data_IF_417459799198
#
_entry.id   IF_417459799198
#
_cell.length_a   1.000
_cell.length_b   1.000
_cell.length_c   1.000
_cell.angle_alpha   90.00
_cell.angle_beta   90.00
_cell.angle_gamma   90.00
#
_symmetry.space_group_name_H-M   'P 1'
#
loop_
_entity.id
_entity.type
_entity.pdbx_description
1 polymer ?
#
# COMPACT_ATOMS: atom_id res chain seq x y z
N UNK A 1 6.67 14.76 15.83
CA UNK A 1 5.72 13.58 15.70
C UNK A 1 6.80 12.69 14.96
N UNK A 2 6.63 11.09 15.24
CA UNK A 2 7.40 10.05 14.34
C UNK A 2 6.37 9.88 12.87
N UNK A 3 7.26 9.82 11.92
CA UNK A 3 7.44 9.42 10.59
C UNK A 3 6.27 8.12 10.66
N UNK A 4 5.14 7.68 10.22
CA UNK A 4 5.27 6.04 9.67
C UNK A 4 6.34 5.19 9.06
N UNK A 5 6.79 4.09 9.36
CA UNK A 5 7.91 3.50 8.31
C UNK A 5 7.20 2.30 8.22
N UNK A 6 7.72 2.54 6.55
CA UNK A 6 6.83 0.95 5.95
C UNK A 6 7.74 0.43 5.19
N UNK A 7 7.52 -0.91 5.59
CA UNK A 7 8.26 -2.52 5.06
C UNK A 7 7.34 -2.99 4.31
N UNK A 8 7.98 -3.31 3.24
CA UNK A 8 7.27 -3.93 1.81
C UNK A 8 8.08 -5.70 1.81
N UNK A 9 7.85 -6.76 2.11
CA UNK A 9 8.43 -7.87 1.75
C UNK A 9 7.71 -8.64 1.07
N UNK A 10 7.93 -9.53 -0.26
CA UNK A 10 7.52 -10.30 -0.88
C UNK A 10 7.31 -11.39 0.14
N UNK A 11 6.04 -12.24 0.10
CA UNK A 11 5.25 -13.04 0.90
C UNK A 11 5.25 -14.90 0.06
N UNK A 12 5.42 -14.75 -1.45
CA UNK A 12 5.39 -15.60 -2.08
C UNK A 12 4.41 -15.19 -3.46
N UNK A 13 4.70 -14.91 -4.72
CA UNK A 13 3.60 -15.14 -6.15
C UNK A 13 3.56 -14.08 -5.90
N UNK A 14 2.25 -13.62 -5.85
CA UNK A 14 2.00 -11.95 -6.02
C UNK A 14 0.95 -10.99 -4.27
N UNK A 15 1.37 -12.20 -3.49
CA UNK A 15 1.33 -12.02 -2.01
C UNK A 15 2.40 -10.80 -1.38
N UNK A 16 2.41 -9.67 -1.09
CA UNK A 16 3.20 -8.81 0.02
C UNK A 16 3.06 -8.74 1.31
N UNK A 17 3.74 -8.33 2.25
CA UNK A 17 3.48 -8.07 3.15
C UNK A 17 3.82 -6.84 3.53
N UNK A 18 3.36 -6.12 4.04
CA UNK A 18 3.45 -4.58 4.64
C UNK A 18 3.36 -4.87 5.59
N UNK A 19 4.97 -3.69 6.69
CA UNK A 19 4.40 -3.58 8.19
C UNK A 19 4.53 -2.18 8.20
N UNK A 20 3.74 -1.59 9.02
CA UNK A 20 3.60 -0.24 9.10
C UNK A 20 4.10 -0.31 10.74
N UNK A 21 5.01 0.78 11.03
CA UNK A 21 5.21 1.32 12.39
C UNK A 21 5.23 2.66 12.44
N UNK A 22 4.27 3.02 13.17
CA UNK A 22 3.81 4.30 14.03
C UNK A 22 3.71 4.29 15.69
N UNK A 23 5.26 4.97 16.02
CA UNK A 23 5.27 5.34 17.45
C UNK A 23 5.32 3.89 17.89
N UNK A 24 4.83 3.31 19.06
CA UNK A 24 4.78 2.20 19.26
C UNK A 24 3.81 1.34 19.02
N UNK A 25 3.30 1.65 18.04
CA UNK A 25 2.01 0.50 17.18
C UNK A 25 2.49 0.10 16.13
N UNK A 26 2.61 -1.44 15.58
CA UNK A 26 2.84 -1.95 14.58
C UNK A 26 1.18 -2.56 13.88
N UNK A 27 1.52 -2.69 12.95
CA UNK A 27 0.76 -2.85 11.88
C UNK A 27 0.79 -3.99 10.76
N UNK A 28 0.43 -5.08 10.44
CA UNK A 28 0.67 -5.73 9.31
C UNK A 28 0.10 -5.98 8.31
N UNK A 29 -0.03 -6.01 6.97
CA UNK A 29 -0.97 -6.25 5.61
C UNK A 29 -0.70 -7.14 5.04
N UNK A 30 -1.57 -7.68 4.65
CA UNK A 30 -1.24 -8.87 3.44
C UNK A 30 -1.97 -8.17 2.11
N UNK A 31 -0.72 -7.73 1.13
CA UNK A 31 -2.27 -7.49 0.11
C UNK A 31 -1.55 -7.78 -1.39
N UNK A 32 -2.67 -8.59 -1.64
CA UNK A 32 -1.98 -9.23 -3.41
C UNK A 32 -2.13 -7.90 -4.29
N UNK A 33 -0.72 -8.15 -4.92
CA UNK A 33 -0.45 -7.10 -6.23
C UNK A 33 -0.13 -7.78 -7.14
N UNK A 34 -0.58 -8.15 -8.36
CA UNK A 34 -0.81 -8.38 -9.46
C UNK A 34 0.14 -7.84 -10.45
N UNK A 35 1.00 -8.47 -12.00
CA UNK A 35 1.06 -7.62 -12.26
C UNK A 35 0.59 -6.72 -12.99
N UNK A 36 -1.14 -7.01 -13.45
CA UNK A 36 -1.90 -6.36 -14.55
C UNK A 36 -2.03 -5.15 -13.13
N UNK A 37 -2.12 -5.19 -11.87
CA UNK A 37 -2.38 -3.61 -10.74
C UNK A 37 -1.10 -3.03 -10.73
N UNK A 38 0.33 -3.43 -11.50
CA UNK A 38 1.50 -2.16 -11.08
C UNK A 38 0.88 -1.67 -12.46
N UNK A 39 0.81 -2.03 -13.84
CA UNK A 39 0.79 -2.01 -15.21
C UNK A 39 -0.16 -1.09 -15.13
N UNK A 40 -1.61 -0.96 -14.00
CA UNK A 40 -3.04 -0.22 -14.32
C UNK A 40 -2.72 1.33 -13.55
N UNK A 41 -1.70 0.76 -12.12
CA UNK A 41 -1.75 2.11 -11.45
C UNK A 41 -0.28 2.71 -11.07
N UNK A 42 0.78 1.98 -11.77
CA UNK A 42 2.15 2.87 -11.51
C UNK A 42 2.70 1.83 -12.74
N UNK A 43 2.67 2.02 -13.93
CA UNK A 43 3.15 1.16 -15.08
C UNK A 43 4.99 1.80 -14.69
N UNK A 44 5.73 1.04 -14.95
CA UNK A 44 7.09 1.33 -14.82
C UNK A 44 7.46 1.04 -13.58
N UNK A 45 6.75 0.64 -12.26
CA UNK A 45 7.00 0.63 -10.72
C UNK A 45 7.72 -0.81 -10.56
N UNK A 46 7.75 -0.78 -9.59
CA UNK A 46 8.27 -2.02 -8.69
C UNK A 46 7.13 -1.98 -7.69
N UNK A 47 6.45 -3.23 -7.78
CA UNK A 47 5.82 -3.81 -6.98
C UNK A 47 5.49 -3.27 -5.06
N UNK A 48 7.21 -3.48 -4.90
CA UNK A 48 7.81 -3.01 -3.55
C UNK A 48 7.32 -1.06 -3.47
N UNK A 49 7.32 -0.33 -4.46
CA UNK A 49 7.47 0.72 -4.53
C UNK A 49 6.20 1.23 -4.57
N UNK A 50 5.17 0.72 -5.26
CA UNK A 50 3.85 0.99 -5.49
C UNK A 50 3.18 1.06 -3.94
N UNK A 51 3.62 -0.35 -3.21
CA UNK A 51 3.12 -0.11 -1.74
C UNK A 51 3.12 0.75 -1.06
N UNK A 52 4.81 0.49 -1.24
CA UNK A 52 5.14 2.11 -0.29
C UNK A 52 4.16 3.51 -0.53
N UNK A 53 4.27 3.46 -1.30
CA UNK A 53 3.21 4.75 -2.11
C UNK A 53 2.03 4.59 -1.91
N UNK A 54 1.78 3.50 -1.88
CA UNK A 54 0.00 3.29 -1.65
C UNK A 54 -0.05 3.19 -0.04
N UNK A 55 0.42 2.74 1.06
CA UNK A 55 0.58 2.64 1.88
C UNK A 55 0.59 4.49 2.63
N UNK A 56 1.63 4.89 2.15
CA UNK A 56 1.50 6.59 2.28
C UNK A 56 0.15 7.79 2.13
N UNK A 57 -0.46 7.12 0.62
CA UNK A 57 -1.57 7.58 0.38
C UNK A 57 -2.61 7.10 1.46
N UNK A 58 -2.80 5.73 2.00
CA UNK A 58 -3.63 5.60 2.93
C UNK A 58 -3.57 6.15 4.56
N UNK A 59 -2.26 6.18 4.67
CA UNK A 59 -1.94 6.77 5.91
C UNK A 59 -2.15 8.21 6.02
N UNK A 60 -2.30 8.80 4.90
CA UNK A 60 -2.78 10.77 5.28
C UNK A 60 -4.56 10.45 5.00
N UNK A 61 -5.07 9.41 5.29
CA UNK A 61 -6.77 9.36 5.29
C UNK A 61 -7.41 8.63 6.53
N UNK A 62 -5.92 7.45 7.27
CA UNK A 62 -6.78 7.23 7.84
C UNK A 62 -5.73 6.20 8.80
N UNK A 63 -5.87 6.18 9.95
CA UNK A 63 -4.99 5.51 10.61
C UNK A 63 -4.52 4.56 10.46
N UNK A 64 -3.45 3.54 10.91
CA UNK A 64 -3.29 2.36 10.26
C UNK A 64 -3.72 1.23 10.88
N UNK A 65 -4.25 1.52 12.09
CA UNK A 65 -5.47 0.35 12.42
C UNK A 65 -6.60 -0.18 12.06
N UNK A 66 -7.14 0.94 10.72
CA UNK A 66 -8.21 0.81 10.14
C UNK A 66 -7.82 0.55 8.96
N UNK A 67 -6.53 0.29 8.25
CA UNK A 67 -6.02 -0.30 7.59
C UNK A 67 -6.54 -1.70 7.29
N UNK A 68 -7.37 -2.26 6.20
CA UNK A 68 -7.51 -3.92 6.36
C UNK A 68 -6.25 -4.92 6.36
N UNK A 69 -6.24 -5.95 7.56
CA UNK A 69 -4.88 -6.78 7.55
C UNK A 69 -4.92 -7.54 6.26
N UNK A 70 -5.87 -7.53 5.44
CA UNK A 70 -5.59 -8.31 3.83
C UNK A 70 -6.33 -7.57 2.95
N UNK A 71 -6.09 -7.77 2.21
CA UNK A 71 -6.58 -7.01 0.70
C UNK A 71 -5.96 -6.90 -0.84
N UNK A 72 -6.75 -7.19 -1.54
CA UNK A 72 -6.54 -6.85 -3.27
C UNK A 72 -5.97 -5.47 -3.52
N UNK A 73 -4.84 -5.07 -3.76
CA UNK A 73 -4.59 -3.73 -4.20
C UNK A 73 -5.57 -2.58 -4.78
N UNK A 74 -6.30 -3.36 -5.64
CA UNK A 74 -7.74 -2.39 -6.46
C UNK A 74 -8.69 -2.06 -5.02
N UNK A 75 -8.63 -2.72 -4.30
CA UNK A 75 -9.62 -2.69 -3.02
C UNK A 75 -9.59 -1.08 -2.45
N UNK A 76 -8.28 -0.36 -2.76
CA UNK A 76 -7.76 0.88 -2.41
C UNK A 76 -8.78 1.83 -3.42
N UNK A 77 -8.87 1.41 -4.65
CA UNK A 77 -10.20 2.75 -5.66
C UNK A 77 -11.04 2.93 -4.96
N UNK A 78 -11.93 1.31 -4.68
CA UNK A 78 -13.37 1.71 -3.79
C UNK A 78 -13.58 2.11 -2.91
N UNK A 79 -12.91 2.15 -2.05
CA UNK A 79 -12.65 3.30 -0.85
C UNK A 79 -12.50 4.56 -0.82
N UNK A 80 -11.40 4.65 -2.09
CA UNK A 80 -10.88 6.48 -2.67
C UNK A 80 -10.39 5.88 -3.60
N UNK A 81 -11.93 6.67 -4.45
CA UNK A 81 -11.83 6.69 -5.94
C UNK A 81 -10.80 7.42 -6.54
N UNK A 82 -10.35 8.05 -5.93
CA UNK A 82 -8.95 9.11 -6.70
C UNK A 82 -7.75 9.04 -6.69
N UNK A 83 -7.24 7.25 -5.99
CA UNK A 83 -6.27 6.32 -5.83
C UNK A 83 -5.72 6.32 -7.12
N UNK A 84 -6.58 6.14 -8.14
CA UNK A 84 -5.69 5.96 -9.54
C UNK A 84 -4.82 7.14 -10.22
N UNK A 85 -4.92 8.16 -9.96
CA UNK A 85 -4.93 9.13 -10.25
C UNK A 85 -4.04 9.60 -9.69
N UNK A 86 -3.64 9.72 -7.98
CA UNK A 86 -3.26 10.18 -7.01
C UNK A 86 -2.16 9.76 -6.95
N UNK A 87 -1.75 8.25 -7.16
CA UNK A 87 -0.89 7.43 -6.94
C UNK A 87 0.27 7.35 -7.57
N UNK A 88 0.03 7.74 -8.98
CA UNK A 88 1.26 7.84 -10.02
C UNK A 88 1.73 8.90 -10.22
N UNK A 89 1.53 10.20 -9.07
CA UNK A 89 2.36 11.03 -8.61
C UNK A 89 2.95 11.04 -7.75
N UNK A 90 2.77 9.67 -6.78
CA UNK A 90 3.39 9.26 -5.58
C UNK A 90 4.79 8.62 -5.81
N UNK A 91 4.34 7.85 -6.95
CA UNK A 91 5.52 6.43 -7.41
C UNK A 91 6.44 7.12 -7.78
#
# INVERSE_FOLDING_TARGET
>A
MAAAQISVESSGGSVYRVVVTQGKSTTTHDVTVTPEDVARYAPGATPQRLLEASFEFLLEREPASSILSRFALPVIERYFPEYPKLIRQLV
#
